data_IF_630563089048
#
_entry.id   IF_630563089048
#
_cell.length_a   1.000
_cell.length_b   1.000
_cell.length_c   1.000
_cell.angle_alpha   90.00
_cell.angle_beta   90.00
_cell.angle_gamma   90.00
#
_symmetry.space_group_name_H-M   'P 1'
#
loop_
_entity.id
_entity.type
_entity.pdbx_description
1 polymer ?
#
# COMPACT_ATOMS: atom_id res chain seq x y z
N UNK A 1 11.21 25.82 23.30
CA UNK A 1 11.16 24.84 24.31
C UNK A 1 10.67 23.56 23.53
N UNK A 2 10.97 22.39 23.52
CA UNK A 2 11.44 21.21 22.07
C UNK A 2 9.97 20.37 23.27
N UNK A 3 9.65 20.05 22.17
CA UNK A 3 8.56 18.75 23.08
C UNK A 3 9.45 17.72 23.59
N UNK A 4 8.50 16.89 24.04
CA UNK A 4 9.62 15.57 24.30
C UNK A 4 10.43 14.35 23.18
N UNK A 5 11.28 14.44 23.08
CA UNK A 5 12.12 14.07 22.00
C UNK A 5 11.60 12.40 22.42
N UNK A 6 11.42 11.57 21.06
CA UNK A 6 11.01 10.25 21.55
C UNK A 6 12.31 9.41 21.38
N UNK A 7 12.38 8.40 22.28
CA UNK A 7 13.78 7.25 22.02
C UNK A 7 13.47 6.88 20.12
N UNK A 8 14.51 6.24 19.37
CA UNK A 8 14.72 5.39 18.37
C UNK A 8 13.51 4.50 17.93
N UNK A 9 13.61 3.76 19.49
CA UNK A 9 12.67 2.54 19.47
C UNK A 9 11.36 3.16 19.45
N UNK A 10 10.91 4.27 20.31
CA UNK A 10 9.73 4.39 20.29
C UNK A 10 9.33 5.48 18.91
N UNK A 11 9.99 5.69 18.07
CA UNK A 11 10.11 6.64 17.09
C UNK A 11 9.97 5.53 15.54
N UNK A 12 10.32 4.16 15.89
CA UNK A 12 10.26 3.23 15.15
C UNK A 12 8.86 2.82 15.16
N UNK A 13 8.28 2.44 16.27
CA UNK A 13 7.31 2.42 16.72
C UNK A 13 5.61 2.95 16.12
N UNK A 14 5.82 4.46 16.38
CA UNK A 14 4.93 5.16 15.92
C UNK A 14 5.15 4.98 14.50
N UNK A 15 6.27 5.15 13.48
CA UNK A 15 6.43 4.67 11.92
C UNK A 15 5.61 3.52 11.60
N UNK A 16 6.15 2.70 12.40
CA UNK A 16 5.38 1.36 12.41
C UNK A 16 4.23 1.44 12.27
N UNK A 17 3.30 1.83 13.57
CA UNK A 17 1.71 2.29 13.51
C UNK A 17 1.25 2.47 12.32
N UNK A 18 1.84 3.76 12.17
CA UNK A 18 1.34 4.62 10.75
C UNK A 18 1.42 4.04 9.31
N UNK A 19 2.21 3.15 9.07
CA UNK A 19 2.18 2.19 8.21
C UNK A 19 1.25 0.94 8.34
N UNK A 20 0.77 0.18 9.54
CA UNK A 20 -0.15 -0.21 9.26
C UNK A 20 -1.81 0.30 8.92
N UNK A 21 -1.92 1.67 9.66
CA UNK A 21 -3.08 1.99 9.00
C UNK A 21 -3.22 2.70 8.19
N UNK A 22 -1.91 3.10 7.01
CA UNK A 22 -1.84 3.26 5.88
C UNK A 22 -2.39 1.72 5.04
N UNK A 23 -1.46 0.88 5.23
CA UNK A 23 -2.24 -0.41 4.66
C UNK A 23 -3.40 -1.00 4.58
N UNK A 24 -4.11 -0.72 5.89
CA UNK A 24 -5.31 -0.79 6.01
C UNK A 24 -6.52 0.23 5.18
N UNK A 25 -5.76 1.19 4.68
CA UNK A 25 -6.62 2.63 4.12
C UNK A 25 -6.45 2.08 2.27
N UNK A 26 -5.39 1.69 2.08
CA UNK A 26 -5.29 1.44 0.79
C UNK A 26 -6.01 -0.04 0.37
N UNK A 27 -5.66 -1.05 1.33
CA UNK A 27 -6.24 -1.75 0.98
C UNK A 27 -8.18 -1.93 0.75
N UNK A 28 -8.32 -0.94 1.66
CA UNK A 28 -10.07 -1.24 1.66
C UNK A 28 -10.50 -0.09 0.46
N UNK A 29 -9.39 0.89 0.63
CA UNK A 29 -9.43 1.80 -1.15
C UNK A 29 -9.79 0.91 -2.23
N UNK A 30 -9.03 -0.09 -2.49
CA UNK A 30 -8.39 -1.12 -3.49
C UNK A 30 -9.65 -1.79 -3.86
N UNK A 31 -10.20 -2.56 -2.25
CA UNK A 31 -11.32 -3.28 -2.32
C UNK A 31 -12.75 -3.13 -2.75
N UNK A 32 -12.90 -1.46 -2.44
CA UNK A 32 -14.04 -0.49 -2.76
C UNK A 32 -13.92 -0.27 -4.17
N UNK A 33 -13.30 -0.10 -4.93
CA UNK A 33 -13.21 -0.20 -6.08
C UNK A 33 -13.29 -1.16 -7.19
N UNK A 34 -12.40 -2.17 -6.52
CA UNK A 34 -12.79 -3.80 -6.86
C UNK A 34 -14.20 -3.56 -7.42
N UNK A 35 -15.22 -3.69 -6.07
CA UNK A 35 -16.91 -3.74 -6.10
C UNK A 35 -17.24 -3.20 -6.87
N UNK A 36 -16.99 -1.58 -6.48
CA UNK A 36 -18.03 -0.65 -7.05
C UNK A 36 -17.86 0.04 -8.34
N UNK A 37 -16.17 -0.38 -8.73
CA UNK A 37 -15.73 1.11 -9.70
C UNK A 37 -15.39 0.40 -11.17
N UNK A 38 -15.00 -1.27 -10.85
CA UNK A 38 -13.64 -1.58 -11.99
C UNK A 38 -15.14 -2.32 -13.31
N UNK A 39 -14.86 -1.96 -13.98
CA UNK A 39 -15.60 -2.58 -15.43
C UNK A 39 -14.98 -3.86 -16.18
N UNK A 40 -13.24 -3.95 -15.59
CA UNK A 40 -12.99 -5.06 -16.40
C UNK A 40 -11.88 -5.66 -15.23
N UNK A 41 -11.93 -6.92 -15.00
CA UNK A 41 -11.27 -7.84 -13.96
C UNK A 41 -9.12 -7.53 -13.91
N UNK A 42 -9.51 -5.77 -13.55
CA UNK A 42 -7.79 -5.43 -13.58
C UNK A 42 -8.24 -4.00 -12.97
N UNK A 43 -7.21 -3.59 -11.78
CA UNK A 43 -7.07 -2.30 -11.89
C UNK A 43 -5.54 -1.97 -11.26
N UNK A 44 -5.29 -0.52 -11.43
CA UNK A 44 -4.15 -0.21 -11.35
C UNK A 44 -4.25 1.01 -10.18
N UNK A 45 -3.13 0.66 -9.65
CA UNK A 45 -3.21 1.88 -7.63
C UNK A 45 -1.89 2.46 -8.02
N UNK A 46 -1.68 3.23 -7.54
CA UNK A 46 -0.48 3.99 -7.07
C UNK A 46 -0.29 3.63 -5.49
N UNK A 47 0.73 3.32 -4.84
CA UNK A 47 0.69 3.00 -3.52
C UNK A 47 2.06 3.52 -3.08
N UNK A 48 2.45 3.78 -1.77
CA UNK A 48 3.62 4.46 -1.30
C UNK A 48 4.47 3.31 -1.01
N UNK A 49 5.65 3.57 -1.49
CA UNK A 49 6.94 2.17 -1.65
C UNK A 49 7.16 1.60 -0.18
N UNK A 50 7.01 2.49 0.92
CA UNK A 50 7.66 1.95 2.20
C UNK A 50 6.04 0.42 2.40
N UNK A 51 5.25 0.85 1.81
CA UNK A 51 4.07 -0.60 2.46
C UNK A 51 3.75 -0.89 0.85
N UNK A 52 4.09 -0.94 -0.19
CA UNK A 52 3.74 -1.70 -1.42
C UNK A 52 3.76 -3.18 -1.71
N UNK A 53 5.68 -3.59 -0.78
CA UNK A 53 4.87 -4.80 -0.57
C UNK A 53 3.97 -5.96 0.10
N UNK A 54 3.97 -4.87 1.50
CA UNK A 54 2.86 -5.45 2.11
C UNK A 54 1.36 -5.83 1.66
N UNK A 55 1.27 -4.32 0.74
CA UNK A 55 -0.18 -4.64 -0.45
C UNK A 55 -0.26 -5.39 -0.80
N UNK A 56 0.78 -6.24 -1.90
CA UNK A 56 1.30 -6.94 -2.84
C UNK A 56 1.15 -8.41 -2.14
N UNK A 57 1.45 -8.52 -1.06
CA UNK A 57 1.39 -9.73 -0.46
C UNK A 57 -0.13 -9.86 -0.05
N UNK A 58 -0.64 -8.87 0.84
CA UNK A 58 -2.09 -9.32 0.51
C UNK A 58 -2.95 -9.39 -0.03
N UNK A 59 -2.84 -9.27 -1.37
CA UNK A 59 -3.62 -9.59 -2.82
C UNK A 59 -3.28 -10.79 -3.28
N UNK A 60 -2.07 -11.26 -2.94
CA UNK A 60 -1.50 -12.26 -3.83
C UNK A 60 -1.58 -13.75 -2.97
N UNK A 61 -2.00 -13.49 -1.49
CA UNK A 61 -2.87 -14.12 -0.50
C UNK A 61 -3.84 -14.58 -0.67
N UNK A 62 -4.87 -13.59 -1.40
CA UNK A 62 -6.38 -13.82 -1.77
C UNK A 62 -6.31 -14.11 -3.50
N UNK A 63 -5.40 -14.82 -3.97
CA UNK A 63 -5.10 -15.14 -5.64
C UNK A 63 -5.44 -14.16 -6.38
N UNK A 64 -5.26 -13.17 -6.15
CA UNK A 64 -5.22 -11.96 -6.77
C UNK A 64 -3.80 -11.94 -7.60
N UNK A 65 -3.42 -12.04 -9.20
CA UNK A 65 -2.24 -11.50 -9.51
C UNK A 65 -1.72 -10.51 -9.30
N UNK A 66 -0.79 -9.78 -9.17
CA UNK A 66 -0.30 -8.39 -8.49
C UNK A 66 1.06 -8.26 -8.81
N UNK A 67 1.29 -7.29 -10.32
CA UNK A 67 2.98 -6.95 -10.14
C UNK A 67 2.96 -5.30 -10.32
N UNK A 68 4.24 -5.53 -9.94
CA UNK A 68 4.76 -3.91 -9.65
C UNK A 68 5.65 -3.45 -11.36
N UNK A 69 4.96 -2.30 -11.42
CA UNK A 69 5.16 -1.68 -13.11
C UNK A 69 6.41 -0.82 -12.28
N UNK A 70 7.05 -1.16 -12.58
CA UNK A 70 8.99 -0.48 -12.68
C UNK A 70 8.70 0.93 -13.47
N UNK A 71 8.00 1.34 -14.65
CA UNK A 71 7.91 2.28 -15.99
C UNK A 71 7.23 3.17 -15.12
N UNK A 72 6.27 3.10 -14.55
CA UNK A 72 5.50 4.70 -14.23
C UNK A 72 5.66 4.49 -12.68
N UNK A 73 6.90 3.54 -11.96
CA UNK A 73 7.20 3.64 -10.65
C UNK A 73 8.19 5.48 -10.30
N UNK A 74 7.58 5.75 -9.41
CA UNK A 74 8.25 6.71 -8.94
C UNK A 74 9.62 6.85 -7.81
N UNK A 75 9.70 8.20 -7.45
CA UNK A 75 11.30 7.66 -5.91
C UNK A 75 10.10 7.96 -4.50
N UNK A 76 8.44 7.90 -4.74
CA UNK A 76 7.94 7.88 -3.78
C UNK A 76 7.12 6.54 -3.82
N UNK A 77 6.18 6.41 -4.52
CA UNK A 77 5.49 5.38 -5.21
C UNK A 77 5.64 4.70 -5.88
N UNK A 78 5.14 3.45 -5.56
CA UNK A 78 4.99 2.35 -6.97
C UNK A 78 3.81 2.19 -7.47
N UNK A 79 3.61 1.51 -8.70
CA UNK A 79 2.54 1.62 -9.36
C UNK A 79 2.09 -0.11 -8.98
N UNK A 80 1.15 -0.41 -9.03
CA UNK A 80 0.82 -1.75 -8.56
C UNK A 80 -0.29 -2.14 -9.85
N UNK A 81 -0.39 -3.21 -10.41
CA UNK A 81 -1.23 -3.88 -11.33
C UNK A 81 -2.25 -5.00 -10.71
N UNK A 82 -3.22 -5.05 -10.42
CA UNK A 82 -3.85 -6.06 -9.80
C UNK A 82 -5.06 -6.74 -11.08
N UNK A 83 -4.55 -7.63 -11.33
CA UNK A 83 -5.86 -8.92 -12.18
C UNK A 83 -6.12 -10.09 -11.13
N UNK A 84 -7.56 -10.38 -11.79
CA UNK A 84 -8.43 -11.55 -11.19
C UNK A 84 -9.48 -12.40 -12.50
#
# INVERSE_FOLDING_TARGET
MYNPIPSPTEAAQYVYNRQQELIDTYVNNIVDSIVNDCISNRITYEVPKPISNDIVKIFRKNNYTVILDSFTSTNQYDYIIITW
#
